data_IF_751972254247
#
_entry.id   IF_751972254247
#
_cell.length_a   1.000
_cell.length_b   1.000
_cell.length_c   1.000
_cell.angle_alpha   90.00
_cell.angle_beta   90.00
_cell.angle_gamma   90.00
#
_symmetry.space_group_name_H-M   'P 1'
#
loop_
_entity.id
_entity.type
_entity.pdbx_description
1 polymer ?
#
# COMPACT_ATOMS: atom_id res chain seq x y z
N UNK A 1 -23.94 -7.24 10.74
CA UNK A 1 -23.42 -8.48 10.75
C UNK A 1 -21.95 -7.74 10.61
N UNK A 2 -20.65 -8.21 11.45
CA UNK A 2 -19.79 -7.96 10.87
C UNK A 2 -19.10 -7.47 9.34
N UNK A 3 -19.09 -6.50 8.81
CA UNK A 3 -18.72 -6.23 7.63
C UNK A 3 -17.52 -6.87 7.39
N UNK A 4 -17.43 -7.70 6.22
CA UNK A 4 -15.65 -7.89 6.04
C UNK A 4 -14.98 -6.79 5.73
N UNK A 5 -13.42 -6.90 6.12
CA UNK A 5 -12.88 -5.92 5.95
C UNK A 5 -12.94 -5.55 4.33
N UNK A 6 -11.96 -4.03 4.24
CA UNK A 6 -12.31 -3.49 2.78
C UNK A 6 -11.13 -4.48 2.48
N UNK A 7 -10.88 -4.90 1.03
CA UNK A 7 -10.16 -6.55 0.46
C UNK A 7 -8.59 -5.06 -0.03
N UNK A 8 -8.01 -5.31 0.43
CA UNK A 8 -6.47 -5.11 -0.19
C UNK A 8 -6.43 -5.13 -1.89
N UNK A 9 -6.30 -4.76 -2.93
CA UNK A 9 -6.19 -4.86 -4.13
C UNK A 9 -5.18 -5.72 -4.31
N UNK A 10 -5.97 -6.81 -5.07
CA UNK A 10 -4.94 -8.40 -5.67
C UNK A 10 -3.23 -8.34 -6.13
N UNK A 11 -3.32 -7.07 -6.82
CA UNK A 11 -2.22 -6.58 -7.36
C UNK A 11 -1.47 -6.49 -6.63
N UNK A 12 -1.89 -5.36 -5.28
CA UNK A 12 -1.06 -4.84 -4.44
C UNK A 12 -0.32 -6.59 -3.58
N UNK A 13 -1.74 -7.31 -3.33
CA UNK A 13 -0.90 -8.57 -2.55
C UNK A 13 0.23 -9.17 -3.05
N UNK A 14 0.20 -9.58 -4.57
CA UNK A 14 1.05 -10.20 -5.22
C UNK A 14 2.12 -9.52 -5.30
N UNK A 15 2.38 -8.29 -5.26
CA UNK A 15 3.50 -7.53 -5.21
C UNK A 15 4.61 -7.49 -4.20
N UNK A 16 3.39 -7.71 -2.64
CA UNK A 16 3.69 -7.39 -1.33
C UNK A 16 3.39 -8.54 -0.88
N UNK A 17 3.72 -9.85 -1.49
CA UNK A 17 3.25 -11.00 -1.00
C UNK A 17 4.33 -11.34 -0.18
N UNK A 18 5.79 -11.04 -0.01
CA UNK A 18 6.90 -11.28 0.52
C UNK A 18 7.42 -10.27 1.41
N UNK A 19 6.49 -8.92 1.61
CA UNK A 19 6.23 -8.02 2.78
C UNK A 19 4.63 -8.19 3.68
N UNK A 20 4.86 -9.14 4.30
CA UNK A 20 2.96 -9.46 5.29
C UNK A 20 2.55 -7.99 6.40
N UNK A 21 3.72 -7.58 6.42
CA UNK A 21 4.22 -6.47 7.57
C UNK A 21 3.31 -4.79 6.84
N UNK A 22 3.75 -4.74 5.04
CA UNK A 22 3.35 -3.72 4.72
C UNK A 22 2.03 -4.27 3.80
N UNK A 23 1.50 -4.92 3.54
CA UNK A 23 0.23 -5.60 3.10
C UNK A 23 -0.56 -5.40 4.79
N UNK A 24 -0.32 -5.34 5.84
CA UNK A 24 -1.10 -5.50 7.15
C UNK A 24 -1.21 -3.60 7.27
N UNK A 25 -0.29 -2.63 6.82
CA UNK A 25 -0.93 -1.45 7.01
C UNK A 25 -1.46 -0.79 5.94
N UNK A 26 -1.65 -1.85 4.32
CA UNK A 26 -2.49 -1.22 3.93
C UNK A 26 -3.56 -1.48 4.19
N UNK A 27 -4.25 -2.77 4.87
CA UNK A 27 -5.43 -2.93 5.03
C UNK A 27 -5.56 -2.04 6.56
N UNK A 28 -4.64 -1.77 7.54
CA UNK A 28 -5.11 -0.94 8.57
C UNK A 28 -6.07 0.23 8.15
N UNK A 29 -4.90 0.96 7.11
CA UNK A 29 -5.47 2.03 6.11
C UNK A 29 -7.17 2.14 5.78
N UNK A 30 -7.25 1.07 4.87
CA UNK A 30 -8.46 0.93 4.37
C UNK A 30 -9.73 0.82 5.51
N UNK A 31 -9.18 -0.23 6.29
CA UNK A 31 -10.25 -0.47 7.61
C UNK A 31 -10.50 0.87 8.54
N UNK A 32 -9.79 2.24 8.76
CA UNK A 32 -9.84 3.23 9.03
C UNK A 32 -10.81 4.51 8.06
N UNK A 33 -10.83 3.68 6.79
CA UNK A 33 -11.93 4.90 5.96
C UNK A 33 -13.24 4.22 6.54
N UNK A 34 -13.55 2.69 6.41
CA UNK A 34 -15.29 2.16 6.72
C UNK A 34 -15.35 2.34 7.98
N UNK A 35 -14.31 2.73 9.34
CA UNK A 35 -14.61 3.14 10.44
C UNK A 35 -14.99 4.55 10.54
N UNK A 36 -15.43 5.65 9.42
CA UNK A 36 -15.90 7.27 9.51
C UNK A 36 -14.58 7.91 10.28
N UNK A 37 -13.42 7.34 10.72
CA UNK A 37 -13.02 7.96 11.79
C UNK A 37 -12.49 9.49 10.69
N UNK A 38 -11.86 9.29 9.07
CA UNK A 38 -11.56 10.46 8.42
C UNK A 38 -11.89 10.06 6.91
N UNK A 39 -12.45 11.48 6.28
CA UNK A 39 -12.06 12.09 5.04
C UNK A 39 -13.56 12.65 5.20
N UNK A 40 -13.61 14.40 4.44
CA UNK A 40 -14.33 15.46 3.60
C UNK A 40 -14.43 14.58 2.21
N UNK A 41 -13.54 13.79 1.97
CA UNK A 41 -14.27 12.88 0.43
C UNK A 41 -14.78 11.56 0.79
N UNK A 42 -15.53 11.30 -0.46
CA UNK A 42 -16.08 10.39 -0.51
C UNK A 42 -15.20 8.96 0.18
N UNK A 43 -15.66 7.49 0.38
CA UNK A 43 -14.82 6.64 0.75
C UNK A 43 -14.03 6.08 -0.05
N UNK A 44 -14.26 5.97 -1.27
CA UNK A 44 -13.21 5.19 -2.37
C UNK A 44 -12.17 5.99 -2.58
N UNK A 45 -12.39 7.25 -2.76
CA UNK A 45 -11.16 8.64 -3.26
C UNK A 45 -10.37 8.96 -1.52
N UNK A 46 -10.73 8.44 -0.51
CA UNK A 46 -10.33 8.41 0.72
C UNK A 46 -9.20 6.93 0.51
N UNK A 47 -9.80 6.02 0.20
CA UNK A 47 -8.93 4.47 0.54
C UNK A 47 -7.61 4.90 -0.63
N UNK A 48 -8.23 5.29 -1.84
CA UNK A 48 -7.12 5.77 -3.03
C UNK A 48 -6.16 6.43 -2.46
N UNK A 49 -6.46 7.56 -1.73
CA UNK A 49 -5.41 8.67 -0.95
C UNK A 49 -4.58 7.85 0.03
N UNK A 50 -4.98 7.46 0.61
CA UNK A 50 -4.45 6.80 1.92
C UNK A 50 -3.32 5.81 1.56
N UNK A 51 -3.89 4.52 0.25
CA UNK A 51 -3.40 3.74 -0.30
C UNK A 51 -1.64 4.36 -0.58
N UNK A 52 -2.42 5.68 -1.60
CA UNK A 52 -1.13 6.15 -1.86
C UNK A 52 0.00 6.81 -1.19
N UNK A 53 -0.54 7.37 -0.03
CA UNK A 53 0.37 7.69 0.84
C UNK A 53 0.96 6.63 1.79
N UNK A 54 0.70 5.35 2.17
CA UNK A 54 1.64 4.10 2.31
C UNK A 54 2.66 3.30 1.50
N UNK A 55 1.72 3.84 0.24
CA UNK A 55 3.22 3.16 -0.73
C UNK A 55 3.87 4.01 -1.26
N UNK A 56 3.77 5.30 -0.81
CA UNK A 56 5.15 6.43 -0.88
C UNK A 56 5.85 6.48 0.47
N UNK A 57 5.55 6.29 1.55
CA UNK A 57 5.81 5.74 2.64
C UNK A 57 6.75 4.29 2.62
N UNK A 58 6.41 3.38 2.23
CA UNK A 58 7.37 2.20 2.17
C UNK A 58 8.38 2.59 0.89
N UNK A 59 8.27 2.84 0.05
CA UNK A 59 9.06 3.67 -1.17
C UNK A 59 10.03 4.25 -0.36
N UNK A 60 9.77 5.37 0.58
CA UNK A 60 10.75 6.19 1.04
C UNK A 60 12.00 5.70 2.19
N UNK A 61 10.97 4.49 3.01
CA UNK A 61 11.63 3.68 3.81
C UNK A 61 13.18 2.80 2.88
N UNK A 62 12.97 2.19 2.18
CA UNK A 62 13.42 1.55 1.31
C UNK A 62 14.88 2.38 0.71
N UNK A 63 14.08 3.59 0.42
CA UNK A 63 15.49 4.58 -0.25
C UNK A 63 16.28 4.47 0.96
N UNK A 64 15.72 4.95 2.23
CA UNK A 64 16.78 5.42 3.64
C UNK A 64 17.51 4.14 3.81
N UNK A 65 17.12 2.79 3.60
CA UNK A 65 17.34 1.72 3.57
C UNK A 65 18.97 1.39 2.50
N UNK A 66 18.66 1.70 1.15
CA UNK A 66 19.66 2.34 0.47
C UNK A 66 20.74 3.15 0.90
N UNK A 67 20.08 4.20 1.69
CA UNK A 67 21.61 5.04 2.43
C UNK A 67 22.17 4.94 3.21
N UNK A 68 21.48 3.94 3.44
CA UNK A 68 22.07 3.42 5.19
C UNK A 68 23.41 2.28 4.87
N UNK A 69 22.41 1.26 3.76
CA UNK A 69 23.51 0.27 3.54
C UNK A 69 24.85 0.77 2.39
N UNK A 70 25.04 1.72 2.05
CA UNK A 70 25.55 2.78 1.07
C UNK A 70 26.65 3.05 2.11
N UNK A 71 26.32 3.84 3.15
CA UNK A 71 26.91 4.56 4.50
C UNK A 71 27.87 3.44 5.29
N UNK A 72 27.38 1.97 5.03
CA UNK A 72 27.73 0.49 5.98
C UNK A 72 28.82 -0.09 5.09
N UNK A 73 28.83 0.16 3.87
CA UNK A 73 29.83 -0.58 2.45
C UNK A 73 29.19 -1.79 2.19
N UNK A 74 27.91 -1.91 2.75
CA UNK A 74 27.73 -3.61 2.63
C UNK A 74 27.02 -4.16 1.39
N UNK A 75 27.69 -4.72 -0.08
CA UNK A 75 27.03 -4.63 -1.34
C UNK A 75 25.65 -5.68 -1.13
N UNK A 76 25.35 -6.44 -0.56
CA UNK A 76 24.55 -7.43 -0.45
C UNK A 76 23.10 -6.47 0.34
N UNK A 77 23.68 -5.80 1.24
CA UNK A 77 22.44 -4.68 1.59
C UNK A 77 22.35 -3.94 0.98
N UNK A 78 22.82 -3.29 -0.06
CA UNK A 78 22.59 -2.48 -0.60
C UNK A 78 21.45 -2.62 -2.41
N UNK A 79 22.29 -4.08 -2.78
CA UNK A 79 21.35 -4.35 -3.48
C UNK A 79 19.64 -4.69 -3.50
N UNK A 80 19.82 -5.58 -2.26
CA UNK A 80 18.62 -5.68 -1.50
C UNK A 80 17.31 -4.85 -1.46
N UNK A 81 18.55 -3.67 -0.88
CA UNK A 81 17.73 -2.22 -0.54
C UNK A 81 16.50 -1.68 -1.62
N UNK A 82 17.47 -2.09 -2.90
CA UNK A 82 17.49 -1.45 -4.15
C UNK A 82 16.29 -2.30 -4.95
N UNK A 83 16.16 -3.65 -5.05
CA UNK A 83 15.08 -4.42 -5.25
C UNK A 83 13.45 -4.28 -4.06
N UNK A 84 13.83 -3.92 -3.01
CA UNK A 84 13.01 -3.15 -2.15
C UNK A 84 12.34 -1.90 -2.81
N UNK A 85 13.06 -0.87 -3.06
CA UNK A 85 12.79 0.49 -3.63
C UNK A 85 11.81 0.30 -4.78
N UNK A 86 12.11 -0.82 -5.74
CA UNK A 86 12.10 -1.04 -6.96
C UNK A 86 10.54 -1.74 -7.20
N UNK A 87 10.50 -2.33 -6.08
CA UNK A 87 9.16 -2.90 -5.45
C UNK A 87 8.01 -2.36 -5.07
N UNK A 88 8.44 -1.15 -4.49
CA UNK A 88 8.13 -0.50 -3.62
C UNK A 88 6.95 0.91 -4.95
N UNK A 89 8.26 1.28 -5.83
CA UNK A 89 7.57 1.73 -6.86
C UNK A 89 6.90 1.02 -7.89
N UNK A 90 6.60 0.14 -7.89
CA UNK A 90 6.10 -0.55 -8.79
C UNK A 90 4.13 -0.68 -7.94
N UNK A 91 4.95 -1.12 -6.86
CA UNK A 91 3.28 -1.20 -5.78
C UNK A 91 2.27 -0.07 -6.04
N UNK A 92 3.65 1.46 -5.63
CA UNK A 92 2.76 2.84 -5.87
C UNK A 92 2.17 3.06 -6.83
N UNK A 93 2.66 2.42 -8.18
CA UNK A 93 2.45 2.63 -9.55
C UNK A 93 0.70 2.89 -10.14
N UNK A 94 0.21 3.84 -10.56
CA UNK A 94 -1.01 3.79 -11.03
C UNK A 94 -1.34 3.10 -12.40
N UNK A 95 0.24 2.26 -12.76
CA UNK A 95 -0.34 1.78 -14.08
C UNK A 95 0.04 -0.47 -13.53
N UNK A 96 0.05 -0.25 -12.23
CA UNK A 96 0.73 -1.38 -11.93
C UNK A 96 -0.15 -1.72 -10.67
N UNK A 97 0.58 -1.53 -9.59
CA UNK A 97 -0.43 -1.68 -8.34
C UNK A 97 -1.11 -1.33 -7.80
N UNK A 98 -1.42 -0.01 -8.80
CA UNK A 98 -2.95 0.74 -8.52
C UNK A 98 -4.00 0.82 -9.66
N UNK A 99 -2.87 -0.03 -10.67
CA UNK A 99 -4.28 -0.12 -12.32
C UNK A 99 -5.43 -0.50 -11.81
N UNK A 100 -5.56 -1.68 -10.99
CA UNK A 100 -7.00 -1.89 -10.74
C UNK A 100 -7.41 -1.63 -9.55
N UNK A 101 -8.33 -0.99 -9.16
CA UNK A 101 -9.09 -0.72 -8.08
C UNK A 101 -10.72 -1.02 -7.79
N UNK A 102 -11.22 -2.17 -8.91
CA UNK A 102 -12.67 -2.67 -9.25
C UNK A 102 -13.19 -2.93 -7.89
N UNK A 103 -12.54 -3.87 -7.37
CA UNK A 103 -12.98 -4.61 -6.10
C UNK A 103 -13.19 -3.83 -5.32
N UNK A 104 -12.06 -2.78 -4.76
CA UNK A 104 -12.16 -1.90 -3.50
C UNK A 104 -13.55 -0.93 -4.07
N UNK A 105 -13.37 -0.62 -5.40
CA UNK A 105 -14.49 0.65 -5.57
C UNK A 105 -16.24 -0.50 -4.85
N UNK A 106 -15.95 -1.41 -5.63
CA UNK A 106 -17.52 -2.04 -5.40
C UNK A 106 -17.79 -2.87 -3.99
N UNK A 107 -16.45 -2.55 -3.14
CA UNK A 107 -16.60 -3.02 -1.53
C UNK A 107 -17.74 -1.54 -1.22
N UNK A 108 -16.72 -0.08 -1.57
CA UNK A 108 -17.14 1.08 -0.36
C UNK A 108 -18.58 1.28 -1.22
N UNK A 109 -18.86 1.04 -2.81
CA UNK A 109 -20.31 1.38 -3.38
C UNK A 109 -21.33 0.58 -2.35
N UNK A 110 -21.13 -1.16 -2.50
CA UNK A 110 -21.61 -1.72 -1.42
C UNK A 110 -22.04 -1.63 -0.07
N UNK A 111 -21.01 -1.14 0.37
CA UNK A 111 -21.06 -0.89 2.07
C UNK A 111 -21.71 0.37 2.50
N UNK A 112 -21.79 1.07 1.51
CA UNK A 112 -22.36 2.62 2.24
C UNK A 112 -23.64 3.32 1.88
N UNK A 113 -24.77 2.18 0.99
CA UNK A 113 -25.77 2.13 0.73
C UNK A 113 -26.57 2.32 2.09
#
# INVERSE_FOLDING_TARGET
MPHSPPPVPTKLLELLKDYPDHIEQLQRALISVSDGRQSYAPPFEAAVWLLEDCLSAFKSEARAEIDAAVASGDPQAIERAKEKERLMSFARSSNIGLANLSELRAYFEASMR
#
